data_IF_041808635872
#
_entry.id   IF_041808635872
#
_cell.length_a   1.000
_cell.length_b   1.000
_cell.length_c   1.000
_cell.angle_alpha   90.00
_cell.angle_beta   90.00
_cell.angle_gamma   90.00
#
_symmetry.space_group_name_H-M   'P 1'
#
loop_
_entity.id
_entity.type
_entity.pdbx_description
1 polymer ?
#
# COMPACT_ATOMS: atom_id res chain seq x y z
N UNK A 1 -21.31 7.97 12.42
CA UNK A 1 -21.07 8.37 11.91
C UNK A 1 -21.06 7.17 11.62
N UNK A 2 -21.01 7.28 11.80
CA UNK A 2 -21.02 6.93 11.35
C UNK A 2 -21.22 6.36 10.85
N UNK A 3 -20.91 6.82 10.65
CA UNK A 3 -20.98 6.28 10.65
C UNK A 3 -21.26 5.51 10.09
N UNK A 4 -21.01 5.82 9.70
CA UNK A 4 -20.93 4.84 9.31
C UNK A 4 -21.03 3.94 9.41
N UNK A 5 -21.37 4.07 9.36
CA UNK A 5 -21.35 3.70 8.87
C UNK A 5 -21.32 2.84 8.99
N UNK A 6 -20.96 2.46 9.22
CA UNK A 6 -21.10 1.80 8.99
C UNK A 6 -21.54 1.26 9.99
N UNK A 7 -21.32 0.81 9.61
CA UNK A 7 -20.92 0.33 10.34
C UNK A 7 -20.91 0.05 10.65
N UNK A 8 -20.97 -0.47 10.74
CA UNK A 8 -20.89 -0.91 10.85
C UNK A 8 -20.93 -1.89 11.43
N UNK A 9 -20.88 -2.24 11.51
CA UNK A 9 -20.58 -3.24 11.75
C UNK A 9 -20.19 -3.79 11.81
N UNK A 10 -20.72 -3.89 12.69
CA UNK A 10 -19.69 -4.61 12.84
C UNK A 10 -18.87 -4.79 12.76
N UNK A 11 -19.49 -5.38 13.07
CA UNK A 11 -18.38 -6.01 13.05
C UNK A 11 -17.17 -5.67 13.31
N UNK A 12 -16.78 -6.78 14.32
CA UNK A 12 -15.19 -6.68 14.73
C UNK A 12 -14.25 -6.25 13.96
N UNK A 13 -14.32 -6.32 12.22
CA UNK A 13 -14.00 -6.29 11.34
C UNK A 13 -12.98 -4.51 11.84
N UNK A 14 -11.77 -4.60 11.42
CA UNK A 14 -11.02 -3.43 11.44
C UNK A 14 -11.43 -2.45 10.33
N UNK A 15 -12.10 -0.64 10.58
CA UNK A 15 -12.47 -0.08 9.93
C UNK A 15 -11.46 0.17 9.25
N UNK A 16 -12.70 0.44 7.78
CA UNK A 16 -11.28 0.55 6.49
C UNK A 16 -11.55 2.38 6.13
N UNK A 17 -10.63 2.81 6.24
CA UNK A 17 -10.19 4.32 5.95
C UNK A 17 -11.19 4.67 4.10
N UNK A 18 -12.12 5.80 3.90
CA UNK A 18 -12.14 6.04 3.02
C UNK A 18 -11.56 6.11 2.17
N UNK A 19 -11.86 5.96 0.91
CA UNK A 19 -11.21 5.87 -0.56
C UNK A 19 -10.44 4.52 -0.68
N UNK A 20 -9.74 3.82 0.18
CA UNK A 20 -8.71 2.81 0.11
C UNK A 20 -9.46 1.62 -0.19
N UNK A 21 -9.19 0.86 -1.04
CA UNK A 21 -9.90 -0.82 -1.05
C UNK A 21 -9.71 -1.36 -0.62
N UNK A 22 -10.39 -2.65 0.09
CA UNK A 22 -10.01 -3.68 1.10
C UNK A 22 -9.17 -4.20 0.84
N UNK A 23 -8.68 -4.37 -0.25
CA UNK A 23 -7.82 -5.65 -1.52
C UNK A 23 -6.57 -4.95 -1.77
N UNK A 24 -6.18 -4.20 -1.21
CA UNK A 24 -5.17 -2.95 -1.79
C UNK A 24 -4.02 -3.10 -0.51
N UNK A 25 -3.00 -3.98 -1.40
CA UNK A 25 -1.73 -4.75 -0.11
C UNK A 25 -0.77 -4.67 -1.03
N UNK A 26 0.77 -4.56 -0.48
CA UNK A 26 1.78 -4.64 -0.47
C UNK A 26 2.67 -5.85 0.19
N UNK A 27 3.58 -6.33 0.06
CA UNK A 27 4.81 -7.37 0.29
C UNK A 27 5.50 -6.35 0.29
N UNK A 28 6.01 -6.25 1.82
CA UNK A 28 7.36 -5.64 2.18
C UNK A 28 8.21 -6.37 2.32
N UNK A 29 9.80 -6.26 2.15
CA UNK A 29 10.71 -6.92 3.03
C UNK A 29 11.28 -5.46 3.02
N UNK A 30 13.13 -6.14 2.94
CA UNK A 30 13.85 -4.66 3.04
C UNK A 30 15.27 -5.42 1.98
N UNK A 31 16.22 -4.57 1.86
CA UNK A 31 17.02 -4.37 1.03
C UNK A 31 18.23 -5.49 1.96
N UNK A 32 18.75 -4.92 3.14
CA UNK A 32 19.72 -5.65 3.84
C UNK A 32 19.19 -7.83 4.26
N UNK A 33 18.07 -7.68 4.54
CA UNK A 33 17.64 -8.85 4.23
C UNK A 33 17.81 -9.86 3.14
N UNK A 34 17.42 -8.94 1.70
CA UNK A 34 17.05 -9.62 0.40
C UNK A 34 19.06 -9.83 0.28
N UNK A 35 19.85 -9.10 0.79
CA UNK A 35 21.38 -9.45 0.06
C UNK A 35 21.74 -10.62 1.35
N UNK A 36 21.11 -10.48 2.30
CA UNK A 36 21.53 -11.76 3.59
C UNK A 36 20.49 -13.07 3.16
N UNK A 37 20.08 -12.94 2.22
CA UNK A 37 18.97 -14.17 2.02
C UNK A 37 17.94 -14.80 2.75
N UNK A 38 17.50 -13.56 3.65
CA UNK A 38 16.49 -13.74 4.69
C UNK A 38 14.87 -12.86 4.78
N UNK A 39 15.10 -12.37 3.45
CA UNK A 39 13.96 -11.58 3.13
C UNK A 39 12.76 -12.16 3.45
N UNK A 40 12.14 -13.02 3.72
CA UNK A 40 11.05 -14.08 3.89
C UNK A 40 10.50 -13.79 5.28
N UNK A 41 11.85 -13.83 6.39
CA UNK A 41 11.84 -14.12 7.71
C UNK A 41 11.03 -13.05 8.36
N UNK A 42 11.01 -11.88 7.65
CA UNK A 42 10.42 -10.59 8.35
C UNK A 42 9.00 -10.34 7.39
N UNK A 43 9.88 -10.55 5.98
CA UNK A 43 8.67 -10.32 4.89
C UNK A 43 7.01 -10.49 5.33
N UNK A 44 6.17 -9.54 4.72
CA UNK A 44 5.04 -9.71 5.04
C UNK A 44 4.15 -8.64 4.05
N UNK A 45 2.81 -9.27 4.16
CA UNK A 45 1.75 -8.38 3.07
C UNK A 45 1.48 -7.62 4.45
N UNK A 46 1.15 -6.12 4.17
CA UNK A 46 0.47 -4.84 4.45
C UNK A 46 -0.96 -4.60 3.74
N UNK A 47 -1.86 -4.62 4.65
CA UNK A 47 -3.27 -4.30 3.97
C UNK A 47 -3.15 -2.58 4.40
N UNK A 48 -3.38 -2.23 2.91
CA UNK A 48 -3.19 -0.58 2.56
C UNK A 48 -4.72 0.50 3.49
N UNK A 49 -5.25 0.03 3.61
CA UNK A 49 -6.45 0.05 4.05
C UNK A 49 -6.93 0.03 5.52
N UNK A 50 -6.04 -0.29 6.44
CA UNK A 50 -5.89 -0.09 8.16
C UNK A 50 -4.82 1.52 7.99
N UNK A 51 -4.55 2.00 7.14
CA UNK A 51 -3.49 3.37 7.15
C UNK A 51 -4.54 4.76 6.58
N UNK A 52 -4.65 5.74 7.14
CA UNK A 52 -5.39 6.69 6.54
C UNK A 52 -4.01 7.57 5.77
N UNK A 53 -3.15 7.45 5.63
CA UNK A 53 -2.13 8.28 4.59
C UNK A 53 -0.98 7.60 4.61
N UNK A 54 0.10 8.09 3.36
CA UNK A 54 1.75 7.28 3.61
C UNK A 54 1.89 7.67 5.04
N UNK A 55 2.00 8.31 5.71
CA UNK A 55 2.70 9.01 6.66
C UNK A 55 2.44 7.71 7.71
N UNK A 56 1.34 7.44 8.17
CA UNK A 56 1.00 6.22 8.88
C UNK A 56 1.46 5.14 8.41
N UNK A 57 1.62 4.61 6.97
CA UNK A 57 2.15 3.76 6.61
C UNK A 57 3.33 3.20 7.12
N UNK A 58 3.80 4.19 6.23
CA UNK A 58 5.59 4.25 6.70
C UNK A 58 6.01 4.27 7.87
N UNK A 59 5.47 5.31 8.92
CA UNK A 59 5.79 4.55 10.42
C UNK A 59 5.52 3.26 11.01
N UNK A 60 4.59 2.54 10.59
CA UNK A 60 4.18 1.49 10.95
C UNK A 60 5.61 0.43 10.13
N UNK A 61 5.30 0.89 8.44
CA UNK A 61 6.85 -0.30 8.23
C UNK A 61 8.15 -0.17 9.27
N UNK A 62 8.41 0.94 9.54
CA UNK A 62 9.55 1.12 10.08
C UNK A 62 9.75 0.83 11.29
N UNK A 63 8.40 0.90 11.79
CA UNK A 63 8.74 0.19 13.28
C UNK A 63 8.37 -0.99 13.80
N UNK A 64 7.93 -1.84 12.50
CA UNK A 64 8.14 -2.89 12.38
C UNK A 64 9.23 -3.60 11.99
N UNK A 65 9.98 -3.26 11.09
CA UNK A 65 11.76 -3.81 10.96
C UNK A 65 12.75 -3.30 11.92
N UNK A 66 12.38 -2.26 12.76
CA UNK A 66 13.24 -2.35 13.72
C UNK A 66 13.22 -2.55 14.70
N UNK A 67 11.68 -3.27 14.83
CA UNK A 67 11.69 -4.19 16.22
C UNK A 67 12.07 -5.63 15.72
N UNK A 68 11.88 -5.95 14.11
CA UNK A 68 12.66 -7.19 13.57
C UNK A 68 13.96 -7.16 14.26
N UNK A 69 14.92 -6.08 13.91
CA UNK A 69 16.50 -5.94 14.37
C UNK A 69 16.56 -6.36 15.56
N UNK A 70 15.60 -5.91 16.90
CA UNK A 70 15.83 -5.92 17.91
C UNK A 70 15.70 -7.43 18.61
N UNK A 71 15.01 -7.98 17.75
CA UNK A 71 14.29 -9.29 17.58
C UNK A 71 15.16 -10.63 17.04
N UNK A 72 16.16 -10.28 16.22
CA UNK A 72 16.48 -10.47 15.14
C UNK A 72 17.61 -10.25 14.47
N UNK A 73 18.49 -9.72 14.83
CA UNK A 73 19.34 -8.75 14.24
C UNK A 73 20.62 -9.54 13.08
N UNK A 74 20.77 -9.28 11.79
CA UNK A 74 20.98 -9.85 10.77
C UNK A 74 22.61 -9.85 11.43
N UNK A 75 23.35 -10.79 11.00
CA UNK A 75 24.41 -11.53 11.23
C UNK A 75 25.37 -10.55 10.83
N UNK A 76 25.03 -9.65 9.59
CA UNK A 76 26.54 -8.68 9.00
C UNK A 76 26.15 -7.15 10.16
N UNK A 77 25.31 -7.06 10.74
CA UNK A 77 24.97 -5.82 11.39
C UNK A 77 24.38 -4.67 11.04
N UNK A 78 23.91 -4.64 9.25
CA UNK A 78 23.13 -3.92 8.99
C UNK A 78 22.04 -3.62 9.69
N UNK A 79 21.39 -2.59 9.95
CA UNK A 79 19.79 -2.60 9.95
C UNK A 79 18.30 -2.79 9.03
N UNK A 80 17.79 -2.92 9.04
CA UNK A 80 16.53 -3.20 8.19
C UNK A 80 15.71 -1.94 7.53
N UNK A 81 16.47 -1.11 7.16
CA UNK A 81 16.49 0.28 7.34
C UNK A 81 15.92 0.70 5.67
N UNK A 82 16.16 0.27 4.69
CA UNK A 82 15.59 0.51 3.24
C UNK A 82 14.73 -0.54 2.93
N UNK A 83 13.40 -0.27 3.27
CA UNK A 83 12.82 -0.94 2.89
C UNK A 83 12.40 -1.77 1.05
N UNK A 84 12.00 -2.50 0.89
CA UNK A 84 11.56 -3.07 -0.41
C UNK A 84 9.96 -3.41 -0.81
N UNK A 85 9.59 -3.06 -1.80
CA UNK A 85 8.04 -3.27 -2.11
C UNK A 85 8.58 -4.44 -3.56
N UNK A 86 8.16 -5.45 -3.07
CA UNK A 86 8.42 -6.67 -4.24
C UNK A 86 6.67 -7.40 -4.70
N UNK A 87 5.63 -6.83 -3.86
CA UNK A 87 4.41 -7.70 -4.81
C UNK A 87 3.26 -6.39 -4.50
N UNK A 88 2.19 -6.57 -5.13
CA UNK A 88 1.34 -5.61 -4.75
C UNK A 88 -0.14 -6.44 -5.35
N UNK A 89 -1.09 -6.05 -4.88
CA UNK A 89 -2.24 -6.09 -5.35
C UNK A 89 -3.33 -4.73 -4.97
N UNK A 90 -4.36 -4.94 -5.72
CA UNK A 90 -5.37 -3.81 -5.72
C UNK A 90 -5.30 -2.46 -5.62
N UNK A 91 -4.28 -2.08 -6.89
CA UNK A 91 -4.72 -0.85 -6.86
C UNK A 91 -3.53 -0.56 -8.77
N UNK A 92 -3.47 0.48 -9.30
CA UNK A 92 -2.95 0.17 -10.46
C UNK A 92 -1.68 0.05 -10.42
N UNK A 93 -0.77 -0.60 -11.46
CA UNK A 93 0.66 -0.80 -11.71
C UNK A 93 1.16 0.02 -11.81
N UNK A 94 0.91 1.47 -12.28
CA UNK A 94 1.29 2.59 -12.33
C UNK A 94 2.61 3.51 -11.54
N UNK A 95 1.67 2.81 -10.14
CA UNK A 95 2.14 3.64 -8.81
C UNK A 95 3.06 2.67 -8.33
N UNK A 96 3.48 1.09 -8.65
CA UNK A 96 3.83 -0.04 -8.37
C UNK A 96 5.57 0.48 -8.71
N UNK A 97 6.72 0.38 -7.63
CA UNK A 97 8.24 -0.20 -7.64
C UNK A 97 8.36 -0.49 -6.50
N UNK A 98 9.94 -0.86 -6.73
CA UNK A 98 10.46 -1.40 -5.60
C UNK A 98 10.56 -0.48 -4.49
N UNK A 99 10.87 0.91 -4.66
CA UNK A 99 11.16 1.70 -3.56
C UNK A 99 9.72 3.17 -3.81
N UNK A 100 8.83 2.55 -3.95
CA UNK A 100 7.34 3.31 -4.21
C UNK A 100 7.34 4.36 -3.26
N UNK A 101 6.45 5.60 -3.62
CA UNK A 101 6.90 6.40 -2.76
C UNK A 101 5.21 6.09 -2.92
N UNK A 102 4.72 6.32 -1.24
CA UNK A 102 3.21 5.85 -1.10
C UNK A 102 1.94 7.04 -1.29
N UNK A 103 2.75 8.35 -1.29
CA UNK A 103 1.88 9.36 -1.24
C UNK A 103 1.25 9.40 -2.26
N UNK A 104 1.48 9.42 -3.50
CA UNK A 104 0.95 9.82 -4.89
C UNK A 104 -0.18 8.56 -4.69
N UNK A 105 -0.14 7.49 -4.22
CA UNK A 105 -1.04 6.27 -4.29
C UNK A 105 -2.03 6.72 -3.39
N UNK A 106 -1.72 7.28 -2.10
CA UNK A 106 -3.18 7.44 -1.35
C UNK A 106 -3.91 8.44 -1.62
N UNK A 107 -3.00 9.63 -2.16
CA UNK A 107 -3.60 10.65 -2.93
C UNK A 107 -5.10 10.50 -3.89
N UNK A 108 -4.53 9.18 -4.90
CA UNK A 108 -5.16 8.65 -5.82
C UNK A 108 -6.32 7.93 -5.11
N UNK A 109 -6.19 7.54 -4.27
CA UNK A 109 -7.49 6.50 -3.48
C UNK A 109 -8.47 7.98 -2.87
N UNK A 110 -8.02 9.01 -2.39
CA UNK A 110 -8.68 9.84 -2.02
C UNK A 110 -9.41 10.59 -3.35
N UNK A 111 -9.42 10.69 -4.27
CA UNK A 111 -9.96 11.22 -6.15
C UNK A 111 -10.95 10.19 -6.22
N UNK A 112 -10.21 8.71 -6.12
CA UNK A 112 -10.94 7.73 -6.42
C UNK A 112 -12.06 7.77 -5.85
N UNK A 113 -12.45 8.17 -4.52
CA UNK A 113 -13.52 7.72 -3.64
C UNK A 113 -14.12 9.01 -3.79
N UNK A 114 -13.62 10.26 -4.08
CA UNK A 114 -14.56 11.24 -3.82
C UNK A 114 -14.85 11.71 -5.53
N UNK A 115 -14.47 11.31 -6.94
CA UNK A 115 -15.40 10.87 -8.00
C UNK A 115 -15.95 10.02 -8.02
N UNK A 116 -15.61 8.76 -7.40
CA UNK A 116 -16.66 7.95 -7.51
C UNK A 116 -16.53 6.62 -8.42
N UNK A 117 -14.70 6.77 -9.41
CA UNK A 117 -14.51 5.95 -9.75
C UNK A 117 -13.79 4.54 -9.91
N UNK A 118 -14.02 3.40 -10.51
CA UNK A 118 -13.52 1.86 -9.49
C UNK A 118 -12.29 1.73 -10.13
N UNK A 119 -11.28 1.91 -9.19
CA UNK A 119 -9.86 1.27 -9.31
C UNK A 119 -9.67 0.14 -10.61
N UNK A 120 -10.40 -0.88 -10.49
CA UNK A 120 -9.98 -1.80 -11.51
C UNK A 120 -10.48 -1.35 -12.77
N UNK A 121 -11.22 -0.27 -13.22
CA UNK A 121 -11.46 -0.21 -14.32
C UNK A 121 -10.29 1.24 -14.99
N UNK A 122 -9.72 2.02 -14.07
CA UNK A 122 -8.88 2.94 -14.45
C UNK A 122 -7.46 2.07 -14.48
N UNK A 123 -7.22 1.00 -13.84
CA UNK A 123 -6.02 0.40 -14.19
C UNK A 123 -6.15 -0.68 -15.95
N UNK A 124 -7.43 -1.05 -15.95
CA UNK A 124 -8.10 -1.75 -16.90
C UNK A 124 -7.44 -1.04 -18.40
N UNK A 125 -8.00 0.61 -18.55
CA UNK A 125 -7.83 1.58 -19.53
C UNK A 125 -5.93 1.87 -19.50
N UNK A 126 -5.82 1.47 -18.39
CA UNK A 126 -3.85 2.65 -18.08
C UNK A 126 -3.70 1.17 -18.97
N UNK A 127 -3.55 0.27 -19.21
CA UNK A 127 -3.05 -0.96 -19.65
C UNK A 127 -3.16 -0.98 -20.87
N UNK A 128 -4.83 -1.07 -20.70
CA UNK A 128 -5.18 -1.14 -22.54
C UNK A 128 -4.96 -0.24 -23.76
N UNK A 129 -4.78 0.81 -22.87
CA UNK A 129 -4.42 2.02 -24.07
C UNK A 129 -2.79 2.43 -23.76
N UNK A 130 -2.23 2.06 -22.94
CA UNK A 130 -0.75 2.86 -22.49
C UNK A 130 -0.91 4.12 -22.09
N UNK A 131 -1.79 5.12 -21.71
CA UNK A 131 -2.42 5.80 -21.02
C UNK A 131 -1.76 5.55 -19.63
N UNK A 132 -1.42 6.94 -19.32
CA UNK A 132 -1.15 7.01 -17.96
C UNK A 132 -2.46 7.11 -16.80
N UNK A 133 -2.20 6.85 -15.59
CA UNK A 133 -3.21 6.83 -14.11
C UNK A 133 -4.22 8.26 -14.72
N UNK A 134 -3.36 9.36 -14.67
CA UNK A 134 -4.55 10.59 -14.53
C UNK A 134 -4.79 10.95 -15.55
N UNK A 135 -4.44 10.84 -17.08
CA UNK A 135 -4.82 10.31 -18.12
C UNK A 135 -6.48 10.28 -18.39
N UNK A 136 -6.62 8.94 -17.48
CA UNK A 136 -7.80 8.03 -17.50
C UNK A 136 -8.63 8.95 -16.53
N UNK A 137 -8.10 9.34 -15.30
CA UNK A 137 -8.81 9.44 -14.38
C UNK A 137 -9.38 10.91 -14.93
N UNK A 138 -9.13 11.99 -15.62
CA UNK A 138 -9.43 12.74 -16.42
C UNK A 138 -10.56 12.55 -17.28
N UNK A 139 -10.58 11.56 -17.76
CA UNK A 139 -11.47 10.61 -18.96
C UNK A 139 -12.56 11.10 -17.87
N UNK A 140 -12.49 9.88 -17.08
CA UNK A 140 -13.19 9.08 -16.10
C UNK A 140 -14.07 10.29 -15.23
N UNK A 141 -13.65 11.86 -15.37
CA UNK A 141 -14.75 13.04 -14.92
C UNK A 141 -15.76 13.54 -15.75
N UNK A 142 -15.38 13.25 -17.07
CA UNK A 142 -16.34 13.47 -17.80
C UNK A 142 -17.52 12.61 -18.15
#
# INVERSE_FOLDING_TARGET
>A
MNTTVKTHTKNTRVKSYAGVPADAKIFVTDYASYNDGSQFEFGHWVNLDKFANAEELNSAISKYFANADKKSPLSCGTPREEIMITDFEGFPEAFYSECMDFEPLYEYFERAFTCGYDTEVVEAFTKLGNYNVEDVEEFMLF
#
